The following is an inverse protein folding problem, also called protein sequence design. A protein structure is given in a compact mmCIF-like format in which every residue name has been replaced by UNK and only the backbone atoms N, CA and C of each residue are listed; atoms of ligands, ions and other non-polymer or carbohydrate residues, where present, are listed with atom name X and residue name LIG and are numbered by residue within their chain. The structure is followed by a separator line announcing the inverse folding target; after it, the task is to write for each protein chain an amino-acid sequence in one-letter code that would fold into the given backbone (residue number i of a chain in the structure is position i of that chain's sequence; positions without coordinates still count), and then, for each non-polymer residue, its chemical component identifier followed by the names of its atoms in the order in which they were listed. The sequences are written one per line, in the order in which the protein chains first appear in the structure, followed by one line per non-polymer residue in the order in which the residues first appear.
data_IF_446755439491
#
_entry.id   IF_446755439491
#
_cell.length_a   1.000
_cell.length_b   1.000
_cell.length_c   1.000
_cell.angle_alpha   90.00
_cell.angle_beta   90.00
_cell.angle_gamma   90.00
#
_symmetry.space_group_name_H-M   'P 1'
#
loop_
_entity.id
_entity.type
_entity.pdbx_description
1 polymer ?
#
# COMPACT_ATOMS: atom_id res chain seq x y z
N UNK A 1 25.03 30.11 -5.93
CA UNK A 1 25.74 29.71 -4.39
C UNK A 1 24.86 28.70 -3.64
N UNK A 2 25.25 27.82 -3.81
CA UNK A 2 25.00 26.24 -3.04
C UNK A 2 25.60 26.42 -1.98
N UNK A 3 24.91 26.61 -0.64
CA UNK A 3 25.57 26.22 0.50
C UNK A 3 25.99 24.85 1.03
N UNK A 4 27.20 24.46 1.56
CA UNK A 4 27.53 23.42 1.40
C UNK A 4 26.27 22.62 2.82
N UNK A 5 26.11 23.65 3.33
CA UNK A 5 25.04 22.35 4.23
C UNK A 5 23.49 22.02 3.45
N UNK A 6 23.07 22.45 2.76
CA UNK A 6 22.55 22.28 1.92
C UNK A 6 22.09 20.84 0.81
N UNK A 7 23.70 20.83 0.75
CA UNK A 7 24.25 19.44 0.21
C UNK A 7 24.13 18.30 1.46
N UNK A 8 24.43 18.61 2.55
CA UNK A 8 25.01 17.87 3.53
C UNK A 8 23.21 16.94 3.89
N UNK A 9 22.21 18.15 3.98
CA UNK A 9 21.26 17.77 4.53
C UNK A 9 20.05 16.99 3.42
N UNK A 10 20.54 17.46 2.18
CA UNK A 10 20.02 16.09 0.73
C UNK A 10 20.72 14.65 1.19
N UNK A 11 22.07 15.07 1.02
CA UNK A 11 22.52 13.83 1.42
C UNK A 11 21.64 12.66 2.47
N UNK A 12 21.90 13.25 3.99
CA UNK A 12 21.02 12.94 4.65
C UNK A 12 19.35 12.48 4.40
N UNK A 13 18.92 13.13 3.60
CA UNK A 13 17.24 12.54 3.40
C UNK A 13 17.65 11.71 2.48
N UNK A 14 18.51 11.59 1.96
CA UNK A 14 19.18 11.10 0.33
C UNK A 14 19.08 8.88 1.11
N UNK A 15 20.42 9.14 2.62
CA UNK A 15 20.26 8.13 3.23
C UNK A 15 19.03 7.46 3.96
N UNK A 16 17.91 8.76 4.41
CA UNK A 16 17.47 8.06 5.37
C UNK A 16 16.05 7.51 4.37
N UNK A 17 16.25 8.28 2.85
CA UNK A 17 14.78 7.52 1.67
C UNK A 17 15.28 6.22 1.26
N UNK A 18 16.85 6.36 1.66
CA UNK A 18 17.38 5.11 1.05
C UNK A 18 17.52 3.74 2.08
N UNK A 19 17.20 4.37 3.57
CA UNK A 19 16.95 3.32 4.90
C UNK A 19 15.13 3.18 5.04
N UNK A 20 15.19 4.18 4.85
CA UNK A 20 13.83 4.51 4.76
C UNK A 20 12.59 3.78 3.33
N UNK A 21 12.46 2.37 3.03
CA UNK A 21 12.16 1.75 2.20
C UNK A 21 10.63 2.40 2.09
N UNK A 22 9.87 2.62 0.51
CA UNK A 22 8.67 3.73 0.20
C UNK A 22 7.51 2.27 1.27
N UNK A 23 6.91 3.06 2.44
CA UNK A 23 5.25 2.77 2.85
C UNK A 23 5.26 1.32 3.55
N UNK A 24 6.18 -0.01 2.98
CA UNK A 24 5.70 -1.13 3.07
C UNK A 24 5.78 -1.63 4.63
N UNK A 25 4.77 -1.02 5.57
CA UNK A 25 4.86 -1.47 6.93
C UNK A 25 4.47 -2.93 7.12
N UNK A 26 4.49 -3.70 7.49
CA UNK A 26 4.73 -5.03 7.55
C UNK A 26 3.68 -5.01 8.82
N UNK A 27 3.66 -4.25 10.27
CA UNK A 27 2.69 -4.27 11.09
C UNK A 27 1.73 -3.46 10.64
N UNK A 28 1.32 -2.49 9.72
CA UNK A 28 0.34 -2.27 9.27
C UNK A 28 -0.32 -2.92 8.46
N UNK A 29 0.22 -3.86 7.32
CA UNK A 29 -0.63 -4.42 6.59
C UNK A 29 -0.75 -5.65 7.31
N UNK A 30 -0.34 -6.42 8.36
CA UNK A 30 -0.92 -7.18 9.45
C UNK A 30 -2.36 -6.96 10.00
N UNK A 31 -2.13 -5.52 10.37
CA UNK A 31 -3.44 -5.07 11.29
C UNK A 31 -4.64 -5.00 10.11
N UNK A 32 -4.47 -4.48 9.22
CA UNK A 32 -5.51 -4.80 7.66
C UNK A 32 -5.92 -5.90 7.49
N UNK A 33 -5.17 -7.34 7.59
CA UNK A 33 -5.35 -8.83 7.23
C UNK A 33 -6.56 -8.83 8.87
N UNK A 34 -5.60 -8.41 9.96
CA UNK A 34 -6.49 -9.02 11.03
C UNK A 34 -7.77 -8.01 11.12
N UNK A 35 -8.16 -7.24 10.67
CA UNK A 35 -9.15 -6.41 10.64
C UNK A 35 -10.01 -6.95 9.93
N UNK A 36 -9.68 -7.60 8.39
CA UNK A 36 -10.55 -8.41 7.86
C UNK A 36 -11.01 -9.75 8.16
N UNK A 37 -10.24 -10.55 8.73
CA UNK A 37 -10.95 -11.30 9.91
C UNK A 37 -11.42 -11.74 10.74
N UNK A 38 -11.39 -10.13 11.47
CA UNK A 38 -12.36 -10.10 12.78
C UNK A 38 -13.61 -10.74 12.43
N UNK A 39 -13.87 -11.32 13.78
CA UNK A 39 -15.24 -11.92 13.78
C UNK A 39 -16.57 -11.13 13.45
N UNK A 40 -16.16 -9.97 14.14
CA UNK A 40 -17.18 -8.77 14.10
C UNK A 40 -17.76 -8.42 12.23
N UNK A 41 -16.61 -7.97 11.56
CA UNK A 41 -16.65 -7.72 10.27
C UNK A 41 -17.12 -9.10 9.65
N UNK A 42 -16.36 -10.62 9.75
CA UNK A 42 -17.26 -11.10 8.80
C UNK A 42 -18.59 -11.24 8.98
N UNK A 43 -18.78 -11.63 10.84
CA UNK A 43 -20.65 -11.60 10.97
C UNK A 43 -21.50 -10.90 10.20
N UNK A 44 -21.07 -9.46 9.65
CA UNK A 44 -21.96 -8.25 9.30
C UNK A 44 -21.36 -8.95 7.96
N UNK A 45 -20.78 -9.02 7.21
CA UNK A 45 -20.56 -9.50 5.88
C UNK A 45 -21.66 -10.81 5.59
N UNK A 46 -21.07 -12.03 6.29
CA UNK A 46 -22.50 -13.01 6.43
C UNK A 46 -23.42 -12.89 6.52
N UNK A 47 -24.31 -11.56 7.16
CA UNK A 47 -25.52 -11.56 7.38
C UNK A 47 -25.98 -10.14 6.11
N UNK A 48 -25.15 -9.33 5.97
CA UNK A 48 -26.18 -9.30 4.73
C UNK A 48 -25.43 -9.65 3.47
N UNK A 49 -24.96 -10.87 3.01
CA UNK A 49 -24.78 -11.59 1.46
C UNK A 49 -24.59 -12.54 1.66
N UNK A 50 -24.60 -13.13 2.89
CA UNK A 50 -24.82 -14.82 2.97
C UNK A 50 -23.49 -15.71 2.83
N UNK A 51 -21.62 -14.89 2.84
CA UNK A 51 -20.77 -15.14 2.72
C UNK A 51 -19.96 -14.60 3.03
N UNK A 52 -19.00 -15.32 3.52
CA UNK A 52 -17.50 -14.62 4.26
C UNK A 52 -16.92 -13.73 3.05
N UNK A 53 -16.57 -12.66 4.30
CA UNK A 53 -15.66 -11.46 3.36
C UNK A 53 -14.00 -11.76 2.50
N UNK A 54 -14.52 -11.78 1.39
CA UNK A 54 -13.05 -11.88 0.32
C UNK A 54 -12.00 -11.14 1.14
N UNK A 55 -10.64 -11.66 1.79
CA UNK A 55 -9.65 -11.25 2.24
C UNK A 55 -8.20 -11.66 1.68
N UNK A 56 -8.30 -12.04 0.61
CA UNK A 56 -7.30 -12.43 -0.37
C UNK A 56 -6.15 -11.00 -0.41
N UNK A 57 -6.50 -10.32 -1.02
CA UNK A 57 -6.22 -8.61 -1.54
C UNK A 57 -5.01 -8.32 -0.51
N UNK A 58 -5.82 -8.47 0.49
CA UNK A 58 -4.96 -7.71 2.32
C UNK A 58 -3.96 -9.04 2.46
N UNK A 59 -4.23 -10.45 2.19
CA UNK A 59 -3.08 -11.06 2.58
C UNK A 59 -2.41 -11.28 1.40
N UNK A 60 -2.51 -10.91 0.28
CA UNK A 60 -1.44 -10.77 -0.82
C UNK A 60 -0.50 -9.39 -0.87
N UNK A 61 -0.57 -8.49 -0.39
CA UNK A 61 -0.31 -7.04 0.25
C UNK A 61 0.76 -7.39 1.39
N UNK A 62 0.21 -8.02 2.37
CA UNK A 62 1.39 -8.11 3.54
C UNK A 62 2.08 -9.29 3.18
N UNK A 63 1.85 -10.27 2.20
CA UNK A 63 3.10 -11.55 1.46
C UNK A 63 4.10 -10.59 1.03
N UNK A 64 3.69 -9.87 -0.44
CA UNK A 64 3.97 -9.20 -1.25
C UNK A 64 5.05 -8.08 0.25
N UNK A 65 4.87 -7.49 1.33
CA UNK A 65 5.65 -6.97 2.63
C UNK A 65 6.85 -7.59 2.92
N UNK A 66 6.61 -8.52 3.32
CA UNK A 66 7.32 -9.75 3.85
C UNK A 66 8.25 -9.77 2.67
N UNK A 67 8.22 -10.61 1.61
CA UNK A 67 9.49 -10.30 0.72
C UNK A 67 9.78 -9.34 0.50
N UNK A 68 9.38 -8.43 -0.13
CA UNK A 68 10.36 -7.07 -0.52
C UNK A 68 11.43 -6.48 0.94
N UNK A 69 11.07 -6.94 2.15
CA UNK A 69 11.78 -6.90 3.47
C UNK A 69 13.06 -7.50 3.19
N UNK A 70 13.19 -8.75 2.55
CA UNK A 70 14.07 -9.71 2.63
C UNK A 70 15.48 -9.76 1.30
N UNK A 71 15.07 -8.49 0.37
CA UNK A 71 15.69 -7.89 -0.56
C UNK A 71 16.42 -6.82 -0.51
N UNK A 72 17.48 -6.19 -1.29
CA UNK A 72 18.36 -5.18 -1.44
C UNK A 72 17.12 -4.09 -1.38
N UNK A 73 18.00 -2.92 -0.65
CA UNK A 73 17.23 -1.66 -0.99
C UNK A 73 16.51 -1.07 -2.15
N UNK A 74 17.34 -1.20 -3.18
CA UNK A 74 17.31 -0.66 -4.63
C UNK A 74 16.38 -1.72 -5.14
N UNK A 75 16.38 -2.80 -4.76
CA UNK A 75 15.44 -3.81 -5.64
C UNK A 75 14.22 -3.50 -5.23
N UNK A 76 14.09 -3.62 -3.73
CA UNK A 76 13.00 -3.26 -3.07
C UNK A 76 12.16 -2.11 -3.43
N UNK A 77 12.92 -1.25 -3.56
CA UNK A 77 12.15 0.21 -4.15
C UNK A 77 11.63 -0.10 -5.48
N UNK A 78 11.97 -0.35 -6.03
CA UNK A 78 11.63 -0.86 -7.58
C UNK A 78 10.62 -1.88 -7.25
N UNK A 79 10.81 -3.07 -6.96
CA UNK A 79 9.22 -3.62 -6.51
C UNK A 79 7.74 -2.88 -5.92
N UNK A 80 7.96 -2.19 -4.96
CA UNK A 80 7.23 -1.28 -4.52
C UNK A 80 6.89 -0.41 -5.50
N UNK A 81 7.89 0.49 -5.92
CA UNK A 81 6.89 1.40 -7.37
C UNK A 81 6.13 0.60 -8.63
N UNK A 82 6.70 -0.50 -8.86
CA UNK A 82 5.89 -1.65 -9.50
C UNK A 82 4.77 -2.20 -9.02
N UNK A 83 4.71 -2.26 -7.92
CA UNK A 83 3.26 -2.65 -7.21
C UNK A 83 2.23 -1.15 -7.44
N UNK A 84 2.82 -0.24 -7.50
CA UNK A 84 1.74 1.03 -6.62
C UNK A 84 1.56 1.20 -8.21
N UNK A 85 2.28 0.88 -9.22
CA UNK A 85 1.98 1.36 -10.65
C UNK A 85 0.76 0.65 -11.06
N UNK A 86 0.94 -1.10 -10.70
CA UNK A 86 -0.27 -1.91 -11.16
C UNK A 86 -1.36 -1.48 -10.21
N UNK A 87 -1.23 -1.47 -9.11
CA UNK A 87 -2.65 -0.58 -7.91
C UNK A 87 -3.32 0.41 -8.21
N UNK A 88 -2.60 1.34 -9.09
CA UNK A 88 -3.01 2.81 -9.75
C UNK A 88 -3.82 2.27 -10.65
N UNK A 89 -3.35 1.22 -12.14
CA UNK A 89 -4.01 0.98 -13.09
C UNK A 89 -5.11 0.47 -13.06
N UNK A 90 -5.24 -0.22 -11.64
CA UNK A 90 -6.19 -1.31 -11.13
C UNK A 90 -7.47 -0.31 -10.73
N UNK A 91 -6.98 0.64 -9.82
CA UNK A 91 -8.07 1.59 -9.58
C UNK A 91 -8.82 2.72 -10.21
N UNK A 92 -7.94 3.29 -11.55
CA UNK A 92 -8.29 3.56 -13.10
C UNK A 92 -9.23 2.83 -13.91
N UNK A 93 -8.71 1.76 -13.60
CA UNK A 93 -9.60 1.14 -14.52
C UNK A 93 -11.19 0.49 -13.71
N UNK A 94 -11.17 0.61 -12.63
CA UNK A 94 -12.64 0.24 -11.43
C UNK A 94 -13.69 1.60 -12.30
N UNK A 95 -14.54 1.02 -11.64
CA UNK A 95 -15.62 2.12 -12.35
C UNK A 95 -15.83 3.50 -11.48
N UNK A 96 -15.24 4.55 -11.61
CA UNK A 96 -15.33 5.99 -11.10
C UNK A 96 -16.96 6.19 -10.60
N UNK A 97 -16.84 6.92 -9.16
CA UNK A 97 -18.31 7.75 -8.91
C UNK A 97 -18.34 7.96 -9.89
N UNK A 98 -17.75 9.57 -10.49
CA UNK A 98 -18.04 10.26 -11.48
C UNK A 98 -18.94 9.66 -12.47
N UNK A 99 -18.52 8.03 -12.76
CA UNK A 99 -19.45 7.90 -14.10
C UNK A 99 -21.38 7.40 -13.72
N UNK A 100 -21.39 7.26 -12.08
CA UNK A 100 -22.70 7.39 -11.61
C UNK A 100 -23.57 8.61 -11.01
N UNK A 101 -22.53 9.66 -10.95
CA UNK A 101 -22.60 10.97 -10.44
C UNK A 101 -22.30 12.14 -11.01
N UNK A 102 -23.23 12.82 -11.95
CA UNK A 102 -22.62 14.08 -12.32
C UNK A 102 -22.36 15.00 -11.14
N UNK A 103 -20.79 15.95 -11.42
CA UNK A 103 -20.45 16.96 -10.27
C UNK A 103 -21.22 17.60 -10.48
N UNK A 104 -21.64 18.61 -9.15
CA UNK A 104 -23.14 19.22 -8.68
C UNK A 104 -21.79 20.53 -8.99
N UNK A 105 -22.58 21.36 -10.57
CA UNK A 105 -21.87 23.01 -10.01
C UNK A 105 -22.27 24.07 -8.80
#
# INVERSE_FOLDING_TARGET
MSDKDTDALYHEIETERAANYLTCSVTQAFDDVWRCYSLRSQAVNYYRYGSRKDCAEKYDDLKYCMRTKTKSAKVADEMLRQRDGQKAVEKTNQRSSEDVWPTRA
#
